data_IF_683747174594
#
_entry.id   IF_683747174594
#
_cell.length_a   1.000
_cell.length_b   1.000
_cell.length_c   1.000
_cell.angle_alpha   90.00
_cell.angle_beta   90.00
_cell.angle_gamma   90.00
#
_symmetry.space_group_name_H-M   'P 1'
#
loop_
_entity.id
_entity.type
_entity.pdbx_description
1 polymer ?
#
# COMPACT_ATOMS: atom_id res chain seq x y z
N UNK A 1 18.80 -11.40 -10.20
CA UNK A 1 17.88 -12.83 -10.83
C UNK A 1 16.48 -12.32 -11.28
N UNK A 2 16.55 -12.76 -12.58
CA UNK A 2 15.31 -12.16 -13.55
C UNK A 2 14.38 -12.95 -13.34
N UNK A 3 12.87 -11.96 -13.24
CA UNK A 3 11.72 -12.82 -13.06
C UNK A 3 11.23 -13.82 -13.96
N UNK A 4 10.97 -14.87 -14.02
CA UNK A 4 10.06 -15.51 -15.04
C UNK A 4 9.21 -14.96 -15.65
N UNK A 5 7.84 -14.40 -15.06
CA UNK A 5 6.91 -13.46 -15.28
C UNK A 5 7.16 -12.70 -16.31
N UNK A 6 6.30 -12.12 -17.71
CA UNK A 6 6.76 -10.57 -18.29
C UNK A 6 5.60 -9.90 -17.93
N UNK A 7 5.62 -9.00 -18.88
CA UNK A 7 4.53 -7.54 -18.79
C UNK A 7 3.53 -8.29 -19.16
N UNK A 8 3.53 -8.80 -20.16
CA UNK A 8 2.58 -9.14 -21.41
C UNK A 8 1.70 -10.18 -20.45
N UNK A 9 1.95 -10.96 -19.49
CA UNK A 9 1.58 -12.01 -18.73
C UNK A 9 0.70 -11.55 -17.40
N UNK A 10 0.77 -9.99 -17.88
CA UNK A 10 0.36 -9.13 -16.06
C UNK A 10 -1.37 -8.54 -16.93
N UNK A 11 -2.55 -8.88 -16.15
CA UNK A 11 -3.94 -8.53 -16.66
C UNK A 11 -3.76 -7.01 -16.36
N UNK A 12 -2.99 -5.69 -17.39
CA UNK A 12 -3.12 -4.67 -16.80
C UNK A 12 -3.13 -3.84 -17.96
N UNK A 13 -3.21 -2.62 -18.40
CA UNK A 13 -3.28 -1.53 -19.32
C UNK A 13 -2.19 -0.91 -19.11
N UNK A 14 -1.45 -0.71 -18.19
CA UNK A 14 -0.60 0.12 -17.77
C UNK A 14 0.94 -0.69 -17.66
N UNK A 15 1.56 -0.61 -19.00
CA UNK A 15 2.85 -1.16 -18.79
C UNK A 15 3.99 -0.71 -18.15
N UNK A 16 4.27 0.50 -18.38
CA UNK A 16 5.08 0.99 -16.94
C UNK A 16 4.99 0.84 -15.60
N UNK A 17 3.55 0.33 -15.40
CA UNK A 17 3.13 0.29 -13.81
C UNK A 17 3.72 -1.66 -13.76
N UNK A 18 3.24 -2.17 -14.48
CA UNK A 18 3.54 -3.75 -15.04
C UNK A 18 5.12 -4.22 -15.05
N UNK A 19 5.68 -3.58 -15.55
CA UNK A 19 7.57 -3.36 -15.40
C UNK A 19 7.79 -3.28 -14.14
N UNK A 20 6.91 -1.97 -13.39
CA UNK A 20 7.45 -1.48 -11.87
C UNK A 20 7.00 -2.89 -11.14
N UNK A 21 6.00 -3.32 -11.09
CA UNK A 21 5.69 -4.96 -10.02
C UNK A 21 7.02 -5.84 -10.51
N UNK A 22 6.80 -5.80 -11.76
CA UNK A 22 7.28 -6.98 -11.81
C UNK A 22 8.95 -7.28 -11.52
N UNK A 23 9.63 -5.87 -11.30
CA UNK A 23 10.61 -5.25 -10.98
C UNK A 23 10.54 -5.08 -9.31
N UNK A 24 9.40 -4.86 -8.95
CA UNK A 24 9.76 -4.68 -7.18
C UNK A 24 9.07 -6.08 -6.64
N UNK A 25 8.14 -7.00 -7.24
CA UNK A 25 7.74 -8.12 -6.68
C UNK A 25 8.11 -9.63 -7.41
N UNK A 26 8.55 -8.99 -8.54
CA UNK A 26 9.24 -10.41 -9.39
C UNK A 26 8.13 -11.57 -9.98
N UNK A 27 7.73 -12.87 -9.84
CA UNK A 27 7.18 -13.30 -10.26
C UNK A 27 5.89 -13.58 -9.37
N UNK A 28 5.86 -12.95 -8.32
CA UNK A 28 4.68 -12.73 -7.10
C UNK A 28 3.81 -11.41 -7.73
N UNK A 29 4.40 -10.72 -9.00
CA UNK A 29 3.19 -9.86 -9.29
C UNK A 29 2.20 -9.63 -9.62
N UNK A 30 2.05 -11.64 -10.29
CA UNK A 30 0.64 -11.78 -10.80
C UNK A 30 0.08 -12.38 -9.55
N UNK A 31 0.49 -12.93 -8.12
CA UNK A 31 -0.51 -13.30 -7.83
C UNK A 31 -0.98 -11.99 -6.99
N UNK A 32 -0.25 -10.79 -6.54
CA UNK A 32 -0.83 -9.65 -6.23
C UNK A 32 -1.69 -8.82 -6.41
N UNK A 33 -1.55 -9.52 -8.04
CA UNK A 33 -2.83 -8.66 -8.90
C UNK A 33 -3.64 -9.25 -9.03
N UNK A 34 -3.98 -11.22 -8.56
CA UNK A 34 -5.09 -11.82 -8.25
C UNK A 34 -5.95 -11.50 -7.20
N UNK A 35 -5.20 -10.68 -5.96
CA UNK A 35 -5.77 -11.34 -4.91
C UNK A 35 -6.41 -9.61 -4.39
N UNK A 36 -6.26 -9.07 -5.70
CA UNK A 36 -6.90 -7.38 -5.59
C UNK A 36 -7.74 -6.81 -6.51
N UNK A 37 -9.10 -6.35 -6.23
CA UNK A 37 -9.57 -5.74 -6.68
C UNK A 37 -9.02 -4.62 -8.47
N UNK A 38 -10.13 -4.98 -9.22
CA UNK A 38 -9.88 -3.59 -10.46
C UNK A 38 -9.37 -2.25 -10.00
N UNK A 39 -9.80 -1.67 -8.92
CA UNK A 39 -9.96 -0.07 -8.46
C UNK A 39 -8.41 -0.08 -7.65
N UNK A 40 -8.32 -1.47 -6.95
CA UNK A 40 -7.19 -1.33 -6.26
C UNK A 40 -5.72 -1.46 -7.11
N UNK A 41 -6.03 -1.84 -8.26
CA UNK A 41 -4.59 -1.68 -9.15
C UNK A 41 -4.53 -0.46 -9.60
N UNK A 42 -5.28 0.90 -9.40
CA UNK A 42 -4.94 1.73 -10.27
C UNK A 42 -4.11 2.72 -8.89
N UNK A 43 -2.85 3.50 -9.52
CA UNK A 43 -2.35 4.29 -9.19
C UNK A 43 -2.71 5.17 -8.14
N UNK A 44 -2.20 5.65 -7.50
CA UNK A 44 -3.20 6.60 -6.04
C UNK A 44 -1.80 7.88 -6.18
N UNK A 45 -2.94 8.61 -6.82
CA UNK A 45 -2.36 9.99 -7.29
C UNK A 45 -1.11 9.74 -8.47
N UNK A 46 0.01 10.79 -8.01
CA UNK A 46 0.91 10.57 -8.78
C UNK A 46 2.35 9.85 -8.31
N UNK A 47 1.62 9.09 -7.11
CA UNK A 47 2.51 8.15 -6.76
C UNK A 47 3.14 6.92 -7.55
N UNK A 48 3.80 6.10 -7.57
CA UNK A 48 3.94 4.74 -8.28
C UNK A 48 3.66 3.47 -7.33
N UNK A 49 2.70 3.68 -6.73
CA UNK A 49 2.13 2.36 -5.58
C UNK A 49 0.42 2.63 -5.68
N UNK A 50 -0.34 1.26 -5.40
CA UNK A 50 -1.44 1.25 -5.80
C UNK A 50 -2.04 0.43 -3.98
N UNK A 51 -3.24 0.90 -3.94
CA UNK A 51 -3.91 0.09 -3.16
C UNK A 51 -3.53 -1.49 -2.65
N UNK A 52 -3.43 -2.13 -4.41
CA UNK A 52 -2.77 -3.70 -4.17
C UNK A 52 -1.51 -4.29 -3.68
N UNK A 53 -0.91 -2.96 -3.65
CA UNK A 53 0.59 -3.34 -2.80
C UNK A 53 0.09 -3.31 -1.53
N UNK A 54 -0.67 -2.38 -1.15
CA UNK A 54 -1.44 -2.34 0.57
C UNK A 54 -1.35 -3.92 0.63
N UNK A 55 -2.39 -4.28 -0.07
CA UNK A 55 -3.11 -5.46 0.18
C UNK A 55 -1.72 -6.90 0.24
N UNK A 56 -1.21 -6.45 -0.43
CA UNK A 56 -0.56 -7.70 -0.58
C UNK A 56 0.49 -7.77 0.96
N UNK A 57 0.96 -6.63 0.67
CA UNK A 57 2.33 -6.01 2.28
C UNK A 57 1.08 -6.41 3.24
N UNK A 58 0.37 -6.39 3.93
CA UNK A 58 -0.95 -6.65 4.64
C UNK A 58 -0.85 -8.21 4.93
N UNK A 59 -0.90 -8.83 3.28
CA UNK A 59 -0.80 -10.31 3.34
C UNK A 59 0.22 -10.96 3.89
N UNK A 60 1.48 -10.47 3.13
CA UNK A 60 2.74 -11.34 3.43
C UNK A 60 3.79 -10.89 3.82
N UNK A 61 3.98 -9.65 4.05
CA UNK A 61 4.93 -8.47 4.46
C UNK A 61 4.97 -8.65 6.31
N UNK A 62 4.77 -9.44 7.12
CA UNK A 62 4.96 -8.42 8.38
C UNK A 62 4.81 -7.21 9.14
N UNK A 63 3.21 -6.64 8.54
CA UNK A 63 2.40 -5.82 8.83
C UNK A 63 2.20 -6.14 10.29
N UNK A 64 2.39 -5.52 11.34
CA UNK A 64 2.38 -5.10 12.61
C UNK A 64 1.28 -3.61 12.96
N UNK A 65 1.70 -2.49 12.48
CA UNK A 65 1.42 -1.37 12.49
C UNK A 65 0.87 -0.91 11.33
N UNK A 66 -0.15 0.58 11.27
CA UNK A 66 -0.49 1.11 10.05
C UNK A 66 0.99 2.10 10.03
N UNK A 67 2.14 2.22 10.25
CA UNK A 67 3.13 2.90 9.75
C UNK A 67 3.95 2.06 9.60
N UNK A 68 4.14 0.38 9.79
CA UNK A 68 4.89 -0.16 8.83
C UNK A 68 4.33 -0.45 7.63
N UNK A 69 2.77 -0.48 7.36
CA UNK A 69 2.30 -0.36 5.70
C UNK A 69 2.84 0.73 5.18
N UNK A 70 2.24 2.18 5.64
CA UNK A 70 2.38 3.24 4.78
C UNK A 70 3.62 4.00 4.71
N UNK A 71 4.55 3.91 5.74
CA UNK A 71 5.72 3.82 5.85
C UNK A 71 7.19 3.15 5.78
N UNK A 72 6.77 2.03 5.61
CA UNK A 72 7.84 0.94 5.50
C UNK A 72 7.76 0.45 4.55
N UNK A 73 6.41 -0.59 4.02
CA UNK A 73 6.44 -1.38 3.28
C UNK A 73 6.20 -0.60 1.65
N UNK A 74 5.63 0.59 1.92
CA UNK A 74 4.94 1.23 1.06
C UNK A 74 5.85 3.23 1.29
N UNK A 75 5.52 4.31 0.53
CA UNK A 75 6.20 4.93 0.98
C UNK A 75 5.01 6.45 0.59
N UNK A 76 3.61 5.19 0.34
CA UNK A 76 2.75 6.29 0.58
C UNK A 76 2.41 7.80 1.39
N UNK A 77 2.75 7.21 2.71
CA UNK A 77 2.98 7.89 3.81
C UNK A 77 3.66 9.09 3.74
N UNK A 78 4.96 8.59 3.46
CA UNK A 78 5.87 10.44 3.14
C UNK A 78 5.18 10.98 1.88
N UNK A 79 4.59 10.44 1.00
CA UNK A 79 4.57 10.93 -0.43
C UNK A 79 2.95 11.74 -0.74
N UNK A 80 2.02 11.38 0.13
CA UNK A 80 0.95 11.74 -0.19
C UNK A 80 0.60 12.98 0.71
N UNK A 81 -0.40 14.08 0.79
CA UNK A 81 -0.65 14.73 2.25
C UNK A 81 -1.12 14.55 2.96
N UNK A 82 -1.32 15.18 4.38
CA UNK A 82 -1.56 14.49 5.36
C UNK A 82 -1.27 12.63 5.81
N UNK A 83 -0.37 12.27 5.27
CA UNK A 83 0.44 11.00 5.54
C UNK A 83 -0.32 9.90 4.75
N UNK A 84 -1.12 10.57 3.74
CA UNK A 84 -2.49 9.76 3.33
C UNK A 84 -3.48 9.44 3.88
N UNK A 85 -3.71 10.06 4.30
CA UNK A 85 -5.30 10.04 5.46
C UNK A 85 -6.51 9.98 4.41
N UNK A 86 -6.45 10.68 3.09
CA UNK A 86 -7.65 10.37 2.45
C UNK A 86 -7.63 8.67 2.00
N UNK A 87 -6.53 7.93 2.19
CA UNK A 87 -6.74 6.37 1.67
C UNK A 87 -7.21 5.63 2.62
N UNK A 88 -7.55 6.22 4.40
CA UNK A 88 -7.55 5.72 5.47
C UNK A 88 -9.25 4.31 5.27
N UNK A 89 -10.15 4.65 4.50
CA UNK A 89 -11.36 4.18 4.21
C UNK A 89 -11.19 2.96 3.85
N UNK A 90 -10.34 3.20 2.53
CA UNK A 90 -10.08 1.69 1.78
C UNK A 90 -8.98 1.14 2.48
N UNK A 91 -8.25 1.16 3.39
CA UNK A 91 -6.86 0.45 4.17
C UNK A 91 -7.75 -0.02 5.17
N UNK A 92 -8.67 0.91 5.82
CA UNK A 92 -9.71 -0.07 6.98
C UNK A 92 -10.03 -1.06 6.40
N UNK A 93 -10.69 -1.61 5.10
CA UNK A 93 -10.94 -2.57 4.59
C UNK A 93 -10.29 -3.13 4.01
N UNK A 94 -9.03 -3.29 3.92
CA UNK A 94 -8.19 -3.68 3.65
C UNK A 94 -7.16 -4.21 4.52
N UNK A 95 -6.84 -4.01 5.84
CA UNK A 95 -6.71 -4.04 7.33
C UNK A 95 -7.93 -4.95 7.40
N UNK A 96 -8.69 -5.26 7.81
CA UNK A 96 -10.16 -5.58 8.22
C UNK A 96 -9.77 -7.11 7.74
N UNK A 97 -9.66 -7.23 6.40
CA UNK A 97 -9.82 -8.59 5.96
C UNK A 97 -8.71 -9.49 5.65
N UNK A 98 -7.22 -8.13 5.89
CA UNK A 98 -5.91 -9.30 5.74
C UNK A 98 -5.52 -9.04 7.02
N UNK A 99 -5.43 -8.38 7.84
CA UNK A 99 -5.07 -8.50 9.24
C UNK A 99 -5.90 -8.54 10.92
N UNK A 100 -7.67 -8.95 10.34
CA UNK A 100 -8.41 -8.51 11.47
C UNK A 100 -8.73 -8.28 12.10
N UNK A 101 -8.12 -6.63 11.72
CA UNK A 101 -8.34 -5.73 12.88
C UNK A 101 -9.76 -5.18 12.77
N UNK A 102 -10.34 -4.79 14.02
CA UNK A 102 -11.68 -4.36 14.27
C UNK A 102 -11.51 -2.45 14.29
N UNK A 103 -12.72 -2.26 14.25
CA UNK A 103 -12.85 -1.31 14.24
C UNK A 103 -11.90 -0.21 15.35
N UNK A 104 -11.96 -0.84 16.56
CA UNK A 104 -11.33 -0.58 17.85
C UNK A 104 -9.53 -0.59 17.83
N UNK A 105 -9.36 -1.63 17.01
CA UNK A 105 -8.13 -2.01 16.47
C UNK A 105 -7.98 -0.57 15.41
N UNK A 106 -8.34 -0.58 14.39
CA UNK A 106 -8.52 0.66 13.23
C UNK A 106 -8.13 1.86 13.90
N UNK A 107 -9.15 2.67 14.70
CA UNK A 107 -8.76 3.57 15.67
C UNK A 107 -7.94 3.59 16.50
N UNK A 108 -7.08 2.80 17.41
CA UNK A 108 -6.12 2.91 17.63
C UNK A 108 -4.84 3.38 16.48
N UNK A 109 -4.93 1.97 15.73
CA UNK A 109 -4.10 2.42 14.59
C UNK A 109 -3.84 3.90 13.84
N UNK A 110 -4.94 4.20 13.46
CA UNK A 110 -4.92 5.58 13.17
C UNK A 110 -4.28 6.68 13.84
N UNK A 111 -4.67 6.50 15.20
CA UNK A 111 -3.92 7.94 16.19
C UNK A 111 -2.96 7.86 15.77
N UNK A 112 -2.31 6.87 16.43
CA UNK A 112 -0.89 6.08 16.55
C UNK A 112 -0.04 6.54 15.31
N UNK A 113 -0.38 6.37 14.25
CA UNK A 113 -0.07 6.83 13.03
C UNK A 113 -0.24 7.93 12.34
N UNK A 114 -1.24 9.02 12.79
CA UNK A 114 -0.81 10.11 13.13
C UNK A 114 0.19 10.85 13.68
N UNK A 115 0.00 10.70 14.83
CA UNK A 115 1.16 11.13 16.29
C UNK A 115 2.60 10.81 15.30
N UNK A 116 3.09 9.73 14.64
CA UNK A 116 3.91 9.11 14.27
C UNK A 116 4.57 10.04 13.08
N UNK A 117 3.45 10.01 11.56
CA UNK A 117 3.57 11.08 10.52
C UNK A 117 3.64 12.68 11.42
N UNK A 118 2.56 13.17 12.34
CA UNK A 118 3.17 14.49 12.71
C UNK A 118 4.36 14.61 12.85
N UNK A 119 5.25 13.71 13.92
CA UNK A 119 6.11 14.07 14.52
C UNK A 119 7.48 14.21 13.54
N UNK A 120 7.25 12.94 12.49
CA UNK A 120 8.31 13.02 11.49
C UNK A 120 7.99 13.58 10.26
N UNK A 121 7.20 14.03 10.28
CA UNK A 121 6.83 14.51 8.56
C UNK A 121 6.30 15.99 8.36
N UNK A 122 5.29 16.26 9.27
CA UNK A 122 4.76 17.69 9.61
C UNK A 122 5.54 18.49 9.79
N UNK A 123 5.58 19.95 8.93
CA UNK A 123 6.49 20.67 9.39
C UNK A 123 5.88 22.00 10.30
N UNK A 124 6.46 21.78 11.58
CA UNK A 124 5.76 23.17 12.55
C UNK A 124 5.74 24.22 11.58
N UNK A 125 4.43 25.13 11.29
CA UNK A 125 4.25 26.25 11.14
C UNK A 125 5.06 27.56 12.40
N UNK A 126 5.63 27.94 12.55
CA UNK A 126 5.92 28.54 13.60
C UNK A 126 5.78 30.10 13.18
#
# INVERSE_FOLDING_TARGET
QTPSISVDQLDTTDRHWAQRLIGRYGDCARMLLDVSDAGERQLIGDTQFCLAECRWAARHEAVVHLDDLLLRRTRLGSLLENGGEALFPALQGICATELNWDDDRWQAEAVRYREIWRKHYYLPTT
#
